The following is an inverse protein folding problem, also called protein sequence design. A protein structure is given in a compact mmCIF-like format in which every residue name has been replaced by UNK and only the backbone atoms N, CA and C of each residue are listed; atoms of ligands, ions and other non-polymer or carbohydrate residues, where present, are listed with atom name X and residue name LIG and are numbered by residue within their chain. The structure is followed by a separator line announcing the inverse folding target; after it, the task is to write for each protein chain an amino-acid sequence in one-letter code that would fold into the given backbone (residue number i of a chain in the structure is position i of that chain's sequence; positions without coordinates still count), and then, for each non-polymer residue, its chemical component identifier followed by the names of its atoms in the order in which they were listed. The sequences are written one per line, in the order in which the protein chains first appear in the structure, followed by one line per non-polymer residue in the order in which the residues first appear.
data_IF_610924726229
#
_entry.id   IF_610924726229
#
_cell.length_a   1.000
_cell.length_b   1.000
_cell.length_c   1.000
_cell.angle_alpha   90.00
_cell.angle_beta   90.00
_cell.angle_gamma   90.00
#
_symmetry.space_group_name_H-M   'P 1'
#
loop_
_entity.id
_entity.type
_entity.pdbx_description
1 polymer ?
#
# COMPACT_ATOMS: atom_id res chain seq x y z
N UNK A 1 -17.67 16.54 5.91
CA UNK A 1 -18.39 16.23 4.66
C UNK A 1 -17.06 15.02 4.84
N UNK A 2 -17.51 14.15 4.63
CA UNK A 2 -16.69 12.81 3.99
C UNK A 2 -15.82 12.51 4.91
N UNK A 3 -15.51 11.30 5.37
CA UNK A 3 -14.18 10.59 5.28
C UNK A 3 -13.72 9.58 4.30
N UNK A 4 -12.24 10.30 3.90
CA UNK A 4 -11.30 9.54 3.12
C UNK A 4 -11.09 7.95 3.45
N UNK A 5 -12.11 7.51 2.66
CA UNK A 5 -11.56 5.82 3.05
C UNK A 5 -10.25 5.57 1.99
N UNK A 6 -9.11 5.15 2.74
CA UNK A 6 -8.37 5.19 2.30
C UNK A 6 -7.41 3.67 2.22
N UNK A 7 -8.30 2.63 2.56
CA UNK A 7 -8.67 0.72 1.99
C UNK A 7 -7.10 0.13 2.95
N UNK A 8 -6.87 -0.94 2.75
CA UNK A 8 -5.62 -1.62 3.83
C UNK A 8 -4.11 -0.78 2.96
N UNK A 9 -4.22 -0.69 1.62
CA UNK A 9 -3.16 -0.01 0.74
C UNK A 9 -2.61 1.13 1.15
N UNK A 10 -3.61 2.09 1.87
CA UNK A 10 -3.08 3.65 2.28
C UNK A 10 -2.62 3.67 3.46
N UNK A 11 -3.47 2.83 4.36
CA UNK A 11 -2.77 2.47 5.74
C UNK A 11 -1.28 1.85 5.39
N UNK A 12 -0.58 0.85 4.27
CA UNK A 12 0.30 0.51 4.46
C UNK A 12 1.18 1.31 4.22
N UNK A 13 0.99 2.21 3.17
CA UNK A 13 1.76 3.99 2.43
C UNK A 13 1.57 4.68 3.88
N UNK A 14 1.06 5.08 4.44
CA UNK A 14 1.33 6.00 5.52
C UNK A 14 1.91 4.91 6.74
N UNK A 15 2.22 3.79 6.61
CA UNK A 15 3.02 3.07 7.59
C UNK A 15 4.79 3.09 7.48
N UNK A 16 4.77 3.10 5.60
CA UNK A 16 5.66 2.98 5.47
C UNK A 16 6.46 4.82 5.34
N UNK A 17 5.56 5.26 5.29
CA UNK A 17 6.08 7.33 4.93
C UNK A 17 6.12 7.72 6.72
N UNK A 18 5.74 6.91 7.71
CA UNK A 18 6.18 7.09 8.87
C UNK A 18 7.10 6.44 9.36
N UNK A 19 7.79 5.44 8.39
CA UNK A 19 9.20 4.98 9.23
C UNK A 19 8.75 3.60 10.23
N UNK A 20 7.41 3.28 9.95
CA UNK A 20 6.48 2.06 10.61
C UNK A 20 6.86 0.80 10.58
N UNK A 21 7.35 1.22 9.07
CA UNK A 21 7.88 -0.71 8.40
C UNK A 21 8.68 -0.09 7.21
N UNK A 22 9.58 -0.97 7.17
CA UNK A 22 10.94 -0.78 6.24
C UNK A 22 10.69 -1.13 4.87
N UNK A 23 9.82 -1.93 4.24
CA UNK A 23 9.66 -1.89 2.86
C UNK A 23 8.10 -2.17 2.70
N UNK A 24 7.67 -1.62 1.45
CA UNK A 24 6.25 -1.58 0.97
C UNK A 24 6.14 -2.87 0.46
N UNK A 25 6.62 -3.13 -1.07
CA UNK A 25 6.15 -4.02 -2.30
C UNK A 25 6.31 -5.16 -1.49
N UNK A 26 7.01 -6.00 -0.72
CA UNK A 26 6.64 -7.25 0.18
C UNK A 26 5.62 -7.51 0.57
N UNK A 27 4.78 -6.43 0.93
CA UNK A 27 3.60 -6.65 1.69
C UNK A 27 2.60 -6.55 0.82
N UNK A 28 2.79 -6.12 -0.05
CA UNK A 28 2.13 -5.52 -1.13
C UNK A 28 1.59 -7.11 -1.98
N UNK A 29 2.99 -7.77 -1.95
CA UNK A 29 3.18 -9.37 -2.41
C UNK A 29 2.38 -9.98 -1.86
N UNK A 30 2.88 -9.85 -0.20
CA UNK A 30 1.99 -11.23 0.18
C UNK A 30 0.82 -10.52 0.61
N UNK A 31 0.11 -9.62 0.46
CA UNK A 31 -1.02 -9.62 0.41
C UNK A 31 -2.16 -9.89 -0.74
N UNK A 32 -1.13 -9.87 -2.40
CA UNK A 32 -1.88 -10.56 -2.88
C UNK A 32 -1.71 -11.84 -3.11
N UNK A 33 -0.89 -12.56 -2.63
CA UNK A 33 -0.70 -14.11 -2.73
C UNK A 33 -2.29 -14.74 -1.70
N UNK A 34 -2.07 -13.83 -0.76
CA UNK A 34 -2.95 -14.43 0.27
C UNK A 34 -4.63 -13.66 -0.01
N UNK A 35 -4.75 -13.95 -1.29
CA UNK A 35 -6.11 -13.29 -1.86
C UNK A 35 -6.44 -11.65 -2.09
N UNK A 36 -5.99 -10.77 -1.30
CA UNK A 36 -5.84 -9.57 -1.93
C UNK A 36 -6.12 -9.21 -3.66
N UNK A 37 -6.95 -8.91 -4.00
CA UNK A 37 -6.78 -8.69 -5.56
C UNK A 37 -6.39 -7.15 -5.56
N UNK A 38 -5.32 -6.99 -5.79
CA UNK A 38 -4.88 -5.52 -5.99
C UNK A 38 -4.72 -5.04 -7.44
N UNK A 39 -5.19 -4.15 -8.26
CA UNK A 39 -4.86 -4.15 -9.59
C UNK A 39 -3.04 -3.61 -9.70
N UNK A 40 -2.28 -3.72 -10.77
CA UNK A 40 -0.82 -3.81 -11.13
C UNK A 40 -0.95 -1.93 -11.31
N UNK A 41 -2.06 -1.27 -11.71
CA UNK A 41 -2.08 0.74 -11.24
C UNK A 41 -1.96 1.19 -9.94
N UNK A 42 -2.91 0.39 -9.15
CA UNK A 42 -2.69 0.88 -7.78
C UNK A 42 -1.20 0.73 -6.58
N UNK A 43 -0.35 -0.54 -7.04
CA UNK A 43 0.17 -0.91 -6.50
C UNK A 43 1.68 -0.36 -7.50
N UNK A 44 1.42 0.44 -8.26
CA UNK A 44 2.74 1.02 -9.06
C UNK A 44 2.54 2.67 -8.39
N UNK A 45 1.27 3.04 -8.11
CA UNK A 45 0.56 4.58 -7.57
C UNK A 45 1.29 4.46 -6.10
N UNK A 46 0.24 2.83 -5.47
CA UNK A 46 1.43 2.81 -4.08
C UNK A 46 2.69 2.92 -3.64
N UNK A 47 3.57 2.01 -4.65
CA UNK A 47 4.79 2.30 -4.25
C UNK A 47 5.50 3.73 -5.08
N UNK A 48 5.08 4.35 -6.02
CA UNK A 48 5.62 5.83 -6.21
C UNK A 48 5.64 6.88 -4.95
N UNK A 49 4.20 6.41 -4.08
CA UNK A 49 4.41 7.25 -2.96
C UNK A 49 5.06 7.09 -1.98
N UNK A 50 5.92 6.29 -1.88
CA UNK A 50 6.97 6.12 -0.97
C UNK A 50 8.46 5.97 -1.70
N UNK A 51 8.69 6.09 -2.67
CA UNK A 51 9.77 6.25 -4.06
C UNK A 51 10.41 4.90 -3.91
N UNK A 52 9.34 3.86 -4.11
CA UNK A 52 10.02 2.39 -4.00
C UNK A 52 9.72 1.48 -5.41
#
# INVERSE_FOLDING_TARGET
MGISIIGTVGVLVKAKQAGLIPFLKPLLDELQVNGFYLNEDLKVEALKLVEE
#
